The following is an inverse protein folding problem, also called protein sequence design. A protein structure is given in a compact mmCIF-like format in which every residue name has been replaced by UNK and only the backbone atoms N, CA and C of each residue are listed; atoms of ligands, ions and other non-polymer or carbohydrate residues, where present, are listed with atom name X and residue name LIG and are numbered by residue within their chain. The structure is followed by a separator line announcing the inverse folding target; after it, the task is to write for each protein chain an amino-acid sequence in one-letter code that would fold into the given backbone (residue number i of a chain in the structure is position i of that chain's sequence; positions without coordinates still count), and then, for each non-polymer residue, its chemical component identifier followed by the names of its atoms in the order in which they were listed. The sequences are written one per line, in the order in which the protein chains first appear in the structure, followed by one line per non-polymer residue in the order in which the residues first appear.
data_IF_415974827155
#
_entry.id   IF_415974827155
#
_cell.length_a   1.000
_cell.length_b   1.000
_cell.length_c   1.000
_cell.angle_alpha   90.00
_cell.angle_beta   90.00
_cell.angle_gamma   90.00
#
_symmetry.space_group_name_H-M   'P 1'
#
loop_
_entity.id
_entity.type
_entity.pdbx_description
1 polymer ?
#
# COMPACT_ATOMS: atom_id res chain seq x y z
N UNK A 1 3.82 36.37 8.20
CA UNK A 1 3.37 34.51 7.77
C UNK A 1 4.78 34.06 8.36
N UNK A 2 5.59 33.35 9.04
CA UNK A 2 6.67 33.20 9.16
C UNK A 2 6.64 31.77 8.49
N UNK A 3 7.65 32.10 7.40
CA UNK A 3 8.44 30.49 7.03
C UNK A 3 9.46 30.34 8.08
N UNK A 4 9.17 29.22 8.45
CA UNK A 4 10.15 28.53 9.73
C UNK A 4 11.05 28.00 8.92
N UNK A 5 12.64 28.43 8.82
CA UNK A 5 13.34 27.54 8.24
C UNK A 5 13.11 26.40 8.28
N UNK A 6 13.06 25.01 7.82
CA UNK A 6 13.46 23.63 7.80
C UNK A 6 14.85 23.48 8.05
N UNK A 7 15.46 22.58 8.52
CA UNK A 7 16.92 22.73 8.90
C UNK A 7 16.95 21.82 7.33
N UNK A 8 18.40 22.46 6.94
CA UNK A 8 18.63 21.06 6.00
C UNK A 8 18.37 19.84 5.70
N UNK A 9 19.05 19.12 6.72
CA UNK A 9 18.75 18.00 7.67
C UNK A 9 17.16 17.25 7.33
N UNK A 10 16.61 18.26 8.21
CA UNK A 10 14.99 18.07 8.06
C UNK A 10 14.58 18.24 6.67
N UNK A 11 14.91 18.76 5.44
CA UNK A 11 14.55 18.93 4.39
C UNK A 11 14.66 17.63 3.88
N UNK A 12 16.06 16.92 3.80
CA UNK A 12 16.63 15.54 2.98
C UNK A 12 15.62 14.66 3.77
N UNK A 13 15.69 14.62 4.95
CA UNK A 13 14.18 13.66 5.69
C UNK A 13 13.18 13.64 5.25
N UNK A 14 12.66 14.76 5.52
CA UNK A 14 11.15 14.76 4.02
C UNK A 14 10.60 14.15 2.92
N UNK A 15 12.52 14.88 2.02
CA UNK A 15 12.26 14.28 0.51
C UNK A 15 12.52 12.74 0.63
N UNK A 16 13.33 12.30 1.04
CA UNK A 16 13.06 10.74 1.60
C UNK A 16 12.29 9.94 1.57
N UNK A 17 11.33 10.38 2.57
CA UNK A 17 10.09 10.27 2.93
C UNK A 17 8.91 9.98 1.68
N UNK A 18 8.93 11.01 1.25
CA UNK A 18 8.39 11.52 -0.10
C UNK A 18 8.72 10.24 -0.72
N UNK A 19 10.09 10.52 -1.52
CA UNK A 19 10.71 9.16 -2.61
C UNK A 19 10.13 8.14 -1.99
N UNK A 20 9.93 7.15 -0.85
CA UNK A 20 9.66 6.07 -0.87
C UNK A 20 8.44 5.76 -0.35
N UNK A 21 7.40 7.04 -0.46
CA UNK A 21 6.03 6.70 -0.17
C UNK A 21 5.66 6.74 -1.92
N UNK A 22 6.09 7.17 -3.03
CA UNK A 22 6.13 7.54 -4.22
C UNK A 22 6.12 5.82 -4.81
N UNK A 23 7.46 5.56 -4.19
CA UNK A 23 7.75 4.22 -4.49
C UNK A 23 7.14 2.82 -4.14
N UNK A 24 6.54 3.07 -2.93
CA UNK A 24 5.40 1.99 -2.59
C UNK A 24 4.31 1.87 -2.93
N UNK A 25 3.30 3.36 -3.39
CA UNK A 25 2.51 3.66 -4.12
C UNK A 25 2.11 3.04 -5.33
N UNK A 26 3.60 3.13 -6.43
CA UNK A 26 3.81 2.53 -7.20
C UNK A 26 3.69 1.07 -7.26
N UNK A 27 4.24 0.44 -6.37
CA UNK A 27 4.49 -1.26 -6.19
C UNK A 27 2.60 -1.46 -6.08
N UNK A 28 1.94 -0.93 -5.24
CA UNK A 28 0.56 -0.76 -4.72
C UNK A 28 -0.38 -1.19 -6.27
N UNK A 29 -0.48 -0.19 -7.33
CA UNK A 29 -1.07 0.23 -8.28
C UNK A 29 -0.46 -1.03 -9.29
N UNK A 30 0.97 -1.43 -9.23
CA UNK A 30 1.29 -2.14 -10.65
C UNK A 30 0.43 -3.65 -9.94
N UNK A 31 0.84 -4.00 -8.70
CA UNK A 31 0.55 -5.30 -7.94
C UNK A 31 -0.88 -5.41 -8.70
N UNK A 32 -2.04 -4.38 -7.98
CA UNK A 32 -3.06 -4.15 -8.23
C UNK A 32 -3.92 -4.36 -9.69
N UNK A 33 -3.01 -3.46 -11.13
CA UNK A 33 -3.60 -3.91 -12.04
C UNK A 33 -3.26 -4.74 -12.41
N UNK A 34 -1.92 -5.67 -11.94
CA UNK A 34 -1.43 -6.56 -12.47
C UNK A 34 -3.13 -7.96 -11.59
N UNK A 35 -3.62 -7.86 -10.46
CA UNK A 35 -4.34 -8.55 -9.77
C UNK A 35 -5.66 -8.66 -10.64
N UNK A 36 -6.04 -7.45 -10.97
CA UNK A 36 -7.49 -7.22 -11.62
C UNK A 36 -7.72 -7.08 -12.80
N UNK A 37 -6.49 -7.18 -13.85
CA UNK A 37 -6.28 -7.57 -15.01
C UNK A 37 -6.76 -9.42 -15.43
N UNK A 38 -5.65 -10.05 -14.12
CA UNK A 38 -6.10 -11.12 -14.46
C UNK A 38 -7.52 -11.93 -14.09
N UNK A 39 -8.06 -11.46 -12.85
CA UNK A 39 -9.62 -11.28 -12.51
C UNK A 39 -10.53 -11.21 -12.98
N UNK A 40 -10.50 -10.13 -14.11
CA UNK A 40 -11.57 -9.46 -14.88
C UNK A 40 -11.38 -9.54 -16.45
N UNK A 41 -10.61 -9.70 -16.72
CA UNK A 41 -10.17 -9.85 -18.24
C UNK A 41 -9.77 -11.25 -18.57
N UNK A 42 -10.88 -11.77 -19.46
CA UNK A 42 -10.24 -12.97 -20.10
C UNK A 42 -9.26 -13.65 -20.71
N UNK A 43 -8.40 -14.44 -21.04
CA UNK A 43 -7.42 -14.42 -21.88
C UNK A 43 -6.91 -14.34 -23.31
N UNK A 44 -8.55 -14.70 -23.88
CA UNK A 44 -9.03 -14.92 -24.85
C UNK A 44 -9.85 -13.64 -25.75
N UNK A 45 -9.06 -12.39 -26.06
CA UNK A 45 -9.57 -11.35 -26.04
C UNK A 45 -10.51 -11.54 -27.95
N UNK A 46 -11.94 -11.20 -27.80
CA UNK A 46 -12.84 -10.95 -28.31
C UNK A 46 -12.83 -9.95 -29.48
N UNK A 47 -12.82 -8.53 -28.56
CA UNK A 47 -12.56 -7.26 -29.39
C UNK A 47 -11.38 -6.20 -28.66
N UNK A 48 -10.98 -5.52 -29.05
CA UNK A 48 -9.98 -4.61 -28.51
C UNK A 48 -10.55 -3.81 -27.02
N UNK A 49 -11.56 -3.54 -26.98
CA UNK A 49 -12.69 -2.99 -25.99
C UNK A 49 -12.65 -3.37 -24.96
N UNK A 50 -12.98 -2.79 -23.87
CA UNK A 50 -13.67 -3.35 -22.52
C UNK A 50 -15.02 -3.89 -22.71
N UNK A 51 -15.76 -4.38 -22.62
CA UNK A 51 -17.00 -5.13 -22.46
C UNK A 51 -17.36 -4.13 -21.20
N UNK A 52 -19.04 -3.77 -21.20
CA UNK A 52 -19.38 -3.72 -19.57
C UNK A 52 -19.28 -4.33 -18.73
N UNK A 53 -19.18 -5.72 -18.58
CA UNK A 53 -18.86 -6.67 -17.47
C UNK A 53 -17.54 -6.63 -17.11
N UNK A 54 -16.40 -6.36 -18.54
CA UNK A 54 -15.46 -5.98 -17.94
C UNK A 54 -15.18 -5.05 -16.88
N UNK A 55 -15.58 -3.71 -17.58
CA UNK A 55 -15.60 -2.00 -17.22
C UNK A 55 -16.49 -2.68 -15.70
N UNK A 56 -17.46 -3.22 -15.15
CA UNK A 56 -18.21 -3.44 -13.80
C UNK A 56 -17.11 -4.24 -13.16
N UNK A 57 -16.37 -5.65 -13.37
CA UNK A 57 -15.72 -6.42 -13.03
C UNK A 57 -14.30 -5.62 -11.99
N UNK A 58 -13.70 -4.37 -12.92
CA UNK A 58 -12.89 -3.73 -12.69
C UNK A 58 -12.86 -2.66 -12.07
N UNK A 59 -14.01 -1.97 -11.65
CA UNK A 59 -14.45 -1.35 -10.97
C UNK A 59 -14.58 -2.16 -9.27
N UNK A 60 -15.12 -3.11 -9.54
CA UNK A 60 -15.23 -3.98 -8.43
C UNK A 60 -14.03 -5.01 -7.81
N UNK A 61 -13.27 -5.01 -8.63
CA UNK A 61 -11.40 -5.41 -8.63
C UNK A 61 -10.62 -4.63 -7.59
N UNK A 62 -10.67 -3.16 -8.34
CA UNK A 62 -10.20 -2.35 -7.39
C UNK A 62 -10.55 -1.33 -6.15
N UNK A 63 -11.79 -1.84 -5.93
CA UNK A 63 -12.43 -1.55 -4.35
C UNK A 63 -12.46 -2.27 -3.54
N UNK A 64 -12.39 -3.61 -3.63
CA UNK A 64 -12.07 -4.71 -2.95
C UNK A 64 -10.40 -4.92 -2.61
N UNK A 65 -9.80 -4.45 -3.69
CA UNK A 65 -8.26 -4.78 -3.08
C UNK A 65 -8.04 -3.88 -2.69
N UNK A 66 -8.01 -2.35 -2.54
CA UNK A 66 -7.96 -1.76 -1.36
C UNK A 66 -8.89 -1.72 -0.49
N UNK A 67 -9.91 -1.96 -0.34
CA UNK A 67 -10.46 -2.60 1.51
C UNK A 67 -9.47 -3.38 1.98
N UNK A 68 -9.34 -4.95 1.23
CA UNK A 68 -8.59 -5.82 1.44
C UNK A 68 -7.20 -4.93 1.92
N UNK A 69 -6.59 -4.33 1.32
CA UNK A 69 -4.74 -3.68 1.29
C UNK A 69 -5.11 -3.19 3.43
N UNK A 70 -6.59 -2.65 2.92
CA UNK A 70 -6.40 -1.65 4.25
C UNK A 70 -6.61 -2.25 5.26
N UNK A 71 -7.37 -3.55 5.59
CA UNK A 71 -7.55 -4.56 6.65
C UNK A 71 -6.12 -5.28 7.03
N UNK A 72 -4.99 -5.55 5.78
CA UNK A 72 -4.03 -6.07 5.91
C UNK A 72 -3.20 -5.81 6.74
N UNK A 73 -2.99 -3.87 5.93
CA UNK A 73 -2.16 -3.03 6.77
C UNK A 73 -2.61 -2.83 8.04
N UNK A 74 -3.55 -2.70 8.70
CA UNK A 74 -4.23 -2.47 10.07
C UNK A 74 -3.78 -3.60 10.80
N UNK A 75 -3.86 -4.90 9.94
CA UNK A 75 -3.66 -6.10 10.77
C UNK A 75 -2.15 -6.31 11.01
N UNK A 76 -1.26 -5.86 10.22
CA UNK A 76 0.64 -6.12 10.03
C UNK A 76 0.39 -4.84 11.17
N UNK A 77 0.53 -4.04 10.90
CA UNK A 77 0.20 -2.97 11.99
C UNK A 77 0.64 -2.95 13.51
N UNK A 78 -0.54 -3.83 14.03
CA UNK A 78 -0.86 -4.25 14.93
C UNK A 78 -0.59 -5.96 15.60
N UNK A 79 0.23 -6.39 14.80
CA UNK A 79 1.25 -7.55 14.81
C UNK A 79 2.30 -6.98 15.42
N UNK A 80 2.94 -5.78 14.58
CA UNK A 80 4.22 -5.32 15.03
C UNK A 80 4.32 -4.61 16.04
N UNK A 81 3.17 -3.99 16.30
CA UNK A 81 3.11 -3.23 18.31
C UNK A 81 3.06 -4.48 18.96
N UNK A 82 3.04 -5.67 18.67
CA UNK A 82 2.56 -6.48 20.05
C UNK A 82 3.80 -7.70 19.73
N UNK A 83 4.46 -7.41 18.81
CA UNK A 83 6.05 -8.02 19.19
C UNK A 83 7.24 -7.02 19.74
N UNK A 84 6.99 -5.43 19.35
CA UNK A 84 7.48 -4.44 19.99
C UNK A 84 7.70 -4.75 21.60
N UNK A 85 6.01 -5.18 21.97
CA UNK A 85 5.88 -5.10 23.49
C UNK A 85 6.30 -6.63 24.32
N UNK A 86 6.57 -7.46 23.33
CA UNK A 86 6.91 -8.74 23.59
C UNK A 86 7.95 -8.59 23.86
N UNK A 87 9.07 -8.43 22.60
CA UNK A 87 10.80 -7.78 23.01
C UNK A 87 11.08 -7.09 23.73
N UNK A 88 10.24 -6.23 24.38
CA UNK A 88 10.38 -5.35 25.47
C UNK A 88 10.28 -5.82 27.15
N UNK A 89 9.17 -7.02 26.96
CA UNK A 89 8.89 -7.92 28.37
C UNK A 89 10.03 -8.74 28.69
N UNK A 90 10.45 -9.63 27.56
CA UNK A 90 12.11 -10.67 27.19
C UNK A 90 12.75 -10.00 27.69
N UNK A 91 13.20 -9.21 27.05
CA UNK A 91 14.23 -7.63 27.56
C UNK A 91 14.43 -7.19 29.32
N UNK A 92 13.60 -7.11 29.79
CA UNK A 92 13.00 -6.60 31.22
C UNK A 92 13.43 -8.03 32.06
N UNK A 93 12.80 -9.45 31.54
CA UNK A 93 13.28 -10.09 32.32
C UNK A 93 14.89 -11.02 32.38
N UNK A 94 15.83 -10.81 31.39
CA UNK A 94 16.68 -11.31 31.12
C UNK A 94 17.73 -10.44 32.30
N UNK A 95 17.59 -9.72 33.01
CA UNK A 95 18.09 -8.28 33.54
C UNK A 95 17.36 -8.46 35.40
#
# INVERSE_FOLDING_TARGET
MAAGQLNPSEQAKLQMMQEMEIEMMSDLYNRMTNACHRKCIPPKYSDADLGKGENVCIDRCVAKFLDIHERIGKKLTAMSVQDEDLMKKMGQEAK
#
